data_IF_774427128066
#
_entry.id   IF_774427128066
#
_cell.length_a   1.000
_cell.length_b   1.000
_cell.length_c   1.000
_cell.angle_alpha   90.00
_cell.angle_beta   90.00
_cell.angle_gamma   90.00
#
_symmetry.space_group_name_H-M   'P 1'
#
loop_
_entity.id
_entity.type
_entity.pdbx_description
1 polymer ?
#
# COMPACT_ATOMS: atom_id res chain seq x y z
N UNK A 1 18.59 16.50 -2.16
CA UNK A 1 17.61 17.07 -1.85
C UNK A 1 16.30 17.38 -3.10
N UNK A 2 16.63 17.53 -4.23
CA UNK A 2 15.24 17.73 -5.59
C UNK A 2 15.44 16.57 -5.65
N UNK A 3 15.93 15.27 -5.41
CA UNK A 3 15.53 13.81 -5.92
C UNK A 3 14.70 13.55 -4.86
N UNK A 4 14.94 13.82 -3.65
CA UNK A 4 14.52 13.21 -2.32
C UNK A 4 12.69 13.62 -2.22
N UNK A 5 12.95 15.37 -2.08
CA UNK A 5 12.32 16.41 -1.75
C UNK A 5 10.99 16.52 -2.81
N UNK A 6 11.55 16.76 -4.33
CA UNK A 6 10.53 17.27 -5.23
C UNK A 6 10.74 16.29 -6.43
N UNK A 7 10.27 15.02 -6.28
CA UNK A 7 10.26 13.98 -7.19
C UNK A 7 9.46 12.46 -7.14
N UNK A 8 8.72 12.30 -7.25
CA UNK A 8 7.95 11.38 -6.92
C UNK A 8 6.33 11.74 -6.84
N UNK A 9 5.52 10.51 -6.48
CA UNK A 9 4.14 9.93 -5.89
C UNK A 9 3.58 9.90 -5.01
N UNK A 10 2.82 10.06 -3.96
CA UNK A 10 2.23 9.09 -3.44
C UNK A 10 1.98 7.39 -3.58
N UNK A 11 2.78 6.57 -2.69
CA UNK A 11 2.19 5.09 -2.74
C UNK A 11 1.08 4.77 -3.62
N UNK A 12 -0.01 5.40 -2.64
CA UNK A 12 -1.22 4.74 -2.81
C UNK A 12 -2.17 5.14 -3.63
N UNK A 13 -1.19 6.57 -4.67
CA UNK A 13 -1.68 6.77 -5.60
C UNK A 13 -1.15 5.99 -7.11
N UNK A 14 -0.24 5.96 -6.93
CA UNK A 14 1.07 4.66 -7.78
C UNK A 14 0.26 3.87 -7.96
N UNK A 15 -0.11 2.73 -7.19
CA UNK A 15 -0.15 1.02 -7.17
C UNK A 15 -1.59 1.34 -8.16
N UNK A 16 -2.65 1.93 -7.79
CA UNK A 16 -3.53 2.03 -8.78
C UNK A 16 -3.71 1.88 -10.19
N UNK A 17 -2.34 3.00 -10.32
CA UNK A 17 -2.01 3.44 -11.83
C UNK A 17 -1.31 2.57 -12.36
N UNK A 18 -0.29 1.12 -11.88
CA UNK A 18 0.64 0.91 -12.24
C UNK A 18 -0.16 -0.47 -12.32
N UNK A 19 -0.98 -1.11 -11.40
CA UNK A 19 -1.56 -2.26 -11.86
C UNK A 19 -2.60 -2.16 -13.23
N UNK A 20 -3.37 -1.02 -13.34
CA UNK A 20 -4.04 -0.95 -14.40
C UNK A 20 -3.66 -0.76 -15.52
N UNK A 21 -2.30 0.07 -15.64
CA UNK A 21 -1.87 -0.02 -16.62
C UNK A 21 -0.87 -1.45 -17.27
N UNK A 22 -0.51 -2.52 -16.49
CA UNK A 22 -0.51 -3.66 -16.77
C UNK A 22 -1.98 -4.48 -16.88
N UNK A 23 -2.64 -4.56 -16.75
CA UNK A 23 -3.92 -4.80 -17.39
C UNK A 23 -4.24 -4.56 -18.68
N UNK A 24 -4.37 -3.07 -18.82
CA UNK A 24 -4.83 -2.37 -20.14
C UNK A 24 -3.66 -3.16 -21.44
N UNK A 25 -2.67 -3.23 -20.85
CA UNK A 25 -1.90 -4.18 -22.04
C UNK A 25 -1.36 -5.73 -21.73
N UNK A 26 -2.92 -6.52 -21.30
CA UNK A 26 -2.50 -7.56 -20.64
C UNK A 26 -1.48 -8.33 -20.13
N UNK A 27 -0.75 -8.02 -19.48
CA UNK A 27 0.47 -8.31 -18.96
C UNK A 27 0.21 -8.76 -17.16
N UNK A 28 -0.95 -8.14 -17.14
CA UNK A 28 -1.10 -8.54 -15.75
C UNK A 28 -0.82 -9.52 -14.56
N UNK A 29 -1.04 -10.36 -15.81
CA UNK A 29 -1.03 -12.18 -15.37
C UNK A 29 0.98 -12.58 -15.41
N UNK A 30 1.30 -11.75 -16.29
CA UNK A 30 2.88 -11.86 -16.57
C UNK A 30 3.93 -11.67 -15.33
N UNK A 31 4.00 -10.16 -15.29
CA UNK A 31 4.65 -9.14 -14.17
C UNK A 31 3.96 -8.83 -13.55
N UNK A 32 4.75 -9.42 -12.41
CA UNK A 32 4.64 -8.77 -10.75
C UNK A 32 4.70 -7.36 -10.88
N UNK A 33 3.97 -7.02 -9.80
CA UNK A 33 4.02 -5.62 -9.32
C UNK A 33 4.78 -5.49 -7.99
N UNK A 34 5.83 -5.34 -8.07
CA UNK A 34 6.37 -4.86 -6.70
C UNK A 34 6.19 -3.47 -6.25
N UNK A 35 6.17 -3.34 -5.27
CA UNK A 35 6.26 -1.77 -4.67
C UNK A 35 6.81 -1.77 -3.36
N UNK A 36 7.19 -0.64 -3.03
CA UNK A 36 8.04 0.08 -2.23
C UNK A 36 7.74 1.67 -1.69
N UNK A 37 8.23 1.56 -0.60
CA UNK A 37 8.02 3.14 -0.23
C UNK A 37 7.37 3.08 1.22
N UNK A 38 7.85 3.59 2.77
CA UNK A 38 7.27 4.21 3.60
C UNK A 38 6.47 2.43 4.18
N UNK A 39 6.42 1.90 3.68
CA UNK A 39 5.77 0.37 4.58
C UNK A 39 6.67 -0.09 6.41
N UNK A 40 5.80 0.02 6.85
CA UNK A 40 6.33 0.43 8.34
C UNK A 40 5.64 -1.27 8.53
N UNK A 41 4.32 -1.63 8.90
CA UNK A 41 3.71 -2.50 9.53
C UNK A 41 2.46 -2.99 8.33
N UNK A 42 2.13 -4.48 9.12
CA UNK A 42 1.16 -5.28 8.01
C UNK A 42 0.00 -4.95 7.66
N UNK A 43 -0.49 -3.59 8.36
CA UNK A 43 -1.70 -3.15 7.73
C UNK A 43 -1.49 -2.18 6.17
N UNK A 44 0.01 -1.37 6.33
CA UNK A 44 0.46 -1.00 5.21
C UNK A 44 1.13 -2.10 4.04
N UNK A 45 1.08 -3.13 4.69
CA UNK A 45 1.41 -4.60 3.53
C UNK A 45 0.07 -4.95 3.39
N UNK A 46 -0.81 -4.92 3.90
CA UNK A 46 -2.32 -5.19 3.49
C UNK A 46 -2.79 -4.40 2.13
N UNK A 47 -2.43 -3.19 2.54
CA UNK A 47 -3.41 -2.25 1.93
C UNK A 47 -2.75 -2.44 0.58
N UNK A 48 -1.20 -2.07 0.43
CA UNK A 48 -0.51 -2.51 -0.79
C UNK A 48 -0.63 -3.70 -1.94
N UNK A 49 -1.26 -4.89 -1.37
CA UNK A 49 -1.63 -6.16 -2.03
C UNK A 49 -3.04 -5.18 -2.67
N UNK A 50 -4.01 -5.20 -1.20
CA UNK A 50 -5.54 -5.03 -2.17
C UNK A 50 -5.56 -3.68 -2.91
N UNK A 51 -4.56 -2.92 -2.77
CA UNK A 51 -4.59 -2.07 -4.10
C UNK A 51 -3.92 -2.62 -5.20
N UNK A 52 -3.57 -3.65 -5.20
CA UNK A 52 -2.97 -4.43 -6.97
C UNK A 52 -1.08 -4.61 -6.72
N UNK A 53 -0.76 -4.45 -5.60
CA UNK A 53 1.11 -5.18 -5.59
C UNK A 53 0.71 -6.74 -5.47
N UNK A 54 1.69 -6.90 -5.94
CA UNK A 54 1.85 -8.40 -6.01
C UNK A 54 3.05 -8.95 -4.79
N UNK A 55 3.60 -7.55 -4.39
CA UNK A 55 4.65 -7.93 -3.16
C UNK A 55 4.97 -6.53 -2.88
N UNK A 56 5.79 -6.56 -1.52
CA UNK A 56 6.25 -5.06 -0.58
C UNK A 56 7.24 -5.52 -0.56
N UNK A 57 8.11 -4.65 -0.77
CA UNK A 57 9.62 -4.55 -0.65
C UNK A 57 9.89 -3.62 0.66
N UNK A 58 10.37 -4.11 1.81
CA UNK A 58 10.81 -2.73 2.96
C UNK A 58 12.24 -2.58 3.39
N UNK A 59 12.19 -1.74 3.09
CA UNK A 59 13.72 -0.95 3.10
C UNK A 59 14.13 -0.51 4.68
N UNK A 60 13.98 1.07 4.83
CA UNK A 60 14.11 1.63 6.04
C UNK A 60 13.35 1.00 7.41
N UNK A 61 12.13 0.69 7.30
CA UNK A 61 11.09 -0.23 8.67
C UNK A 61 12.55 -1.07 9.18
N UNK A 62 13.15 -2.01 8.11
CA UNK A 62 13.82 -2.89 8.18
C UNK A 62 15.04 -2.62 8.77
N UNK A 63 15.73 -1.60 8.12
CA UNK A 63 17.13 -0.65 8.89
C UNK A 63 16.91 -0.46 10.42
N UNK A 64 15.83 0.03 10.75
CA UNK A 64 15.48 0.57 11.95
C UNK A 64 15.34 -0.74 13.33
N UNK A 65 14.54 -1.84 12.90
CA UNK A 65 14.14 -3.06 13.08
C UNK A 65 15.77 -3.72 13.89
N UNK A 66 16.83 -3.47 12.60
CA UNK A 66 18.30 -3.93 12.62
C UNK A 66 19.09 -3.34 13.52
N UNK A 67 19.03 -1.99 13.81
CA UNK A 67 19.77 -1.28 14.86
C UNK A 67 19.69 0.58 14.86
N UNK A 68 19.28 0.66 12.99
CA UNK A 68 19.19 2.12 12.60
C UNK A 68 18.18 3.22 14.21
N UNK A 69 19.58 4.03 14.16
CA UNK A 69 19.17 5.10 15.71
C UNK A 69 19.09 4.67 16.99
N UNK A 70 19.39 3.41 16.90
CA UNK A 70 18.79 2.52 18.09
C UNK A 70 20.37 3.39 19.12
N UNK A 71 20.04 3.30 20.47
CA UNK A 71 21.28 3.65 21.48
C UNK A 71 21.74 2.43 21.99
N UNK A 72 22.54 2.10 22.01
CA UNK A 72 23.62 0.75 22.73
C UNK A 72 24.46 1.21 23.56
N UNK A 73 24.43 1.46 24.92
CA UNK A 73 25.25 1.72 26.01
C UNK A 73 26.27 0.68 25.65
N UNK A 74 27.55 1.78 25.79
CA UNK A 74 28.74 1.14 25.90
C UNK A 74 29.58 0.85 24.26
N UNK A 75 28.64 1.06 23.49
CA UNK A 75 28.75 0.77 22.02
C UNK A 75 28.45 1.75 21.20
N UNK A 76 27.98 2.35 21.07
CA UNK A 76 27.02 3.91 20.38
C UNK A 76 27.51 5.09 21.06
N UNK A 77 28.45 5.70 20.33
CA UNK A 77 28.66 7.01 20.63
C UNK A 77 28.47 8.25 19.22
N UNK A 78 26.80 8.67 18.99
CA UNK A 78 26.11 9.29 17.87
C UNK A 78 26.60 10.79 18.35
N UNK A 79 26.69 11.42 19.75
CA UNK A 79 27.12 12.76 19.43
C UNK A 79 28.62 12.68 19.32
N UNK A 80 29.86 11.94 19.59
CA UNK A 80 30.64 12.09 18.78
C UNK A 80 31.21 11.55 17.46
N UNK A 81 30.29 10.80 17.41
CA UNK A 81 30.53 10.25 15.81
C UNK A 81 30.05 10.80 14.62
N UNK A 82 28.49 11.71 15.04
CA UNK A 82 28.09 12.38 13.66
C UNK A 82 27.53 13.08 14.41
N UNK A 83 27.35 14.02 15.53
CA UNK A 83 27.52 15.25 16.16
C UNK A 83 25.61 15.69 16.55
N UNK A 84 24.81 14.20 16.33
CA UNK A 84 23.47 14.20 16.78
C UNK A 84 22.85 13.15 17.91
N UNK A 85 22.23 13.08 18.63
CA UNK A 85 21.82 11.83 19.75
C UNK A 85 21.20 11.08 18.84
N UNK A 86 21.22 9.83 19.35
CA UNK A 86 20.25 8.68 18.87
C UNK A 86 18.90 9.13 18.39
N UNK A 87 17.98 8.32 17.52
CA UNK A 87 16.93 8.61 17.20
C UNK A 87 16.56 10.02 16.14
N UNK A 88 17.78 10.82 16.02
CA UNK A 88 18.06 11.63 15.35
C UNK A 88 19.20 11.91 13.64
N UNK A 89 19.49 10.48 13.74
CA UNK A 89 20.38 10.20 12.57
C UNK A 89 19.85 10.23 11.60
N UNK A 90 20.60 10.91 10.50
CA UNK A 90 20.03 11.14 9.04
C UNK A 90 22.06 11.34 7.84
N UNK A 91 22.72 10.69 8.94
CA UNK A 91 24.18 11.14 8.06
C UNK A 91 24.99 9.96 7.58
N UNK A 92 23.64 9.00 7.16
CA UNK A 92 24.30 7.97 6.05
C UNK A 92 25.13 7.87 5.11
N UNK A 93 25.27 9.00 4.44
CA UNK A 93 26.00 9.27 3.01
C UNK A 93 27.40 9.44 3.82
N UNK A 94 27.87 9.83 5.33
CA UNK A 94 28.89 10.20 5.59
C UNK A 94 29.75 8.60 5.73
N UNK A 95 29.12 7.38 5.78
CA UNK A 95 29.96 6.13 6.27
C UNK A 95 30.09 6.11 7.90
N UNK A 96 29.87 6.97 8.41
CA UNK A 96 30.07 7.53 9.65
C UNK A 96 29.18 6.47 10.91
N UNK A 97 28.24 5.46 10.19
CA UNK A 97 26.97 4.83 10.93
C UNK A 97 27.94 4.31 12.38
N UNK A 98 26.97 5.15 13.46
CA UNK A 98 27.40 4.48 14.94
C UNK A 98 27.08 3.20 15.29
N UNK A 99 26.28 2.74 14.85
CA UNK A 99 25.14 1.37 15.28
C UNK A 99 26.03 0.29 13.78
N UNK A 100 26.99 0.55 13.06
CA UNK A 100 27.49 -0.42 12.15
C UNK A 100 26.90 -0.29 11.21
N UNK A 101 25.59 -0.14 10.57
CA UNK A 101 24.99 -0.23 9.45
C UNK A 101 25.24 0.09 8.48
N UNK A 102 25.41 1.57 7.83
CA UNK A 102 25.47 2.10 6.93
C UNK A 102 27.47 2.79 6.78
N UNK A 103 28.12 1.93 6.76
CA UNK A 103 29.53 1.84 7.19
C UNK A 103 30.61 0.97 6.62
N UNK A 104 31.66 1.29 6.14
CA UNK A 104 32.57 0.26 5.66
C UNK A 104 33.75 0.65 6.49
N UNK A 105 33.96 1.15 7.34
CA UNK A 105 34.62 1.41 8.42
C UNK A 105 35.03 0.37 9.60
N UNK A 106 36.11 -0.89 9.27
CA UNK A 106 36.41 -2.09 10.07
C UNK A 106 35.52 -1.70 11.29
N UNK A 107 36.21 -0.90 12.55
CA UNK A 107 35.95 -0.70 13.49
C UNK A 107 34.21 -0.08 13.75
N UNK A 108 33.47 0.30 12.92
CA UNK A 108 32.68 0.95 13.07
C UNK A 108 31.39 -0.44 12.77
N UNK A 109 31.93 -1.67 11.41
CA UNK A 109 30.96 -2.66 11.27
C UNK A 109 31.30 -4.00 12.83
N UNK A 110 31.88 -3.99 13.07
CA UNK A 110 31.80 -4.53 14.75
C UNK A 110 31.00 -4.15 15.62
N UNK A 111 30.36 -3.31 15.52
CA UNK A 111 29.64 -3.23 16.72
C UNK A 111 27.89 -3.35 16.04
N UNK A 112 27.84 -3.76 14.91
CA UNK A 112 26.45 -4.46 14.25
C UNK A 112 27.07 -6.17 14.75
N UNK A 113 26.10 -6.62 15.97
CA UNK A 113 26.17 -7.92 16.12
C UNK A 113 25.11 -8.74 15.77
N UNK A 114 25.67 -9.46 14.57
CA UNK A 114 24.43 -10.16 13.50
C UNK A 114 23.59 -10.65 13.96
N UNK A 115 23.87 -11.79 15.13
CA UNK A 115 22.69 -12.81 15.20
C UNK A 115 21.63 -12.06 16.32
N UNK A 116 21.76 -10.73 17.06
CA UNK A 116 20.93 -10.57 17.66
C UNK A 116 20.08 -9.36 16.89
N UNK A 117 21.14 -8.97 16.18
CA UNK A 117 20.22 -8.01 14.52
C UNK A 117 19.16 -8.61 13.48
N UNK A 118 19.82 -9.95 13.52
CA UNK A 118 18.53 -10.89 13.04
C UNK A 118 17.03 -11.22 13.73
N UNK A 119 17.80 -11.63 14.73
CA UNK A 119 16.76 -11.96 15.48
C UNK A 119 15.04 -10.52 15.80
N UNK A 120 15.81 -9.76 15.75
CA UNK A 120 15.10 -8.48 15.56
C UNK A 120 14.30 -8.17 14.27
N UNK A 121 15.15 -8.28 13.23
CA UNK A 121 14.48 -8.25 12.23
C UNK A 121 13.54 -9.37 11.74
N UNK A 122 14.07 -10.28 12.09
CA UNK A 122 12.82 -11.67 12.26
C UNK A 122 11.44 -11.32 13.03
N UNK A 123 11.99 -10.86 14.04
CA UNK A 123 10.38 -10.55 14.64
C UNK A 123 9.66 -9.46 14.54
N UNK A 124 10.02 -8.55 13.86
CA UNK A 124 9.63 -7.32 13.36
C UNK A 124 9.14 -8.11 11.35
N UNK A 125 9.64 -8.89 10.85
CA UNK A 125 9.03 -9.25 9.96
C UNK A 125 7.78 -10.60 9.84
N UNK A 126 7.89 -11.00 11.39
CA UNK A 126 7.16 -11.65 11.72
C UNK A 126 5.65 -11.33 12.06
N UNK A 127 6.38 -9.91 12.70
CA UNK A 127 4.72 -9.29 13.15
C UNK A 127 4.33 -8.47 12.10
N UNK A 128 4.79 -8.36 11.27
CA UNK A 128 4.17 -7.59 10.19
C UNK A 128 3.59 -9.07 9.06
N UNK A 129 3.76 -9.91 9.01
CA UNK A 129 3.35 -11.24 8.60
C UNK A 129 1.80 -11.52 9.39
N UNK A 130 2.02 -11.78 10.40
CA UNK A 130 0.62 -11.92 11.72
C UNK A 130 -0.65 -10.53 11.42
N UNK A 131 0.15 -8.92 11.37
CA UNK A 131 -0.88 -8.45 10.83
C UNK A 131 -1.51 -8.24 9.71
N UNK A 132 -0.86 -8.62 8.73
CA UNK A 132 -1.23 -8.99 7.28
C UNK A 132 -2.37 -9.74 6.92
N UNK A 133 -1.94 -10.65 7.89
CA UNK A 133 -3.09 -12.01 7.68
C UNK A 133 -4.18 -12.06 8.36
N UNK A 134 -4.21 -11.01 9.84
CA UNK A 134 -5.13 -10.91 10.36
C UNK A 134 -6.00 -9.65 9.80
N UNK A 135 -5.75 -8.79 8.83
CA UNK A 135 -6.35 -8.06 7.97
C UNK A 135 -7.24 -8.97 6.84
N UNK A 136 -6.48 -10.15 6.37
CA UNK A 136 -6.99 -10.89 5.03
C UNK A 136 -8.15 -11.26 5.95
N UNK A 137 -7.97 -11.93 6.93
CA UNK A 137 -9.02 -12.22 7.62
C UNK A 137 -10.48 -11.45 8.02
N UNK A 138 -10.08 -10.93 8.86
CA UNK A 138 -10.88 -9.94 8.91
C UNK A 138 -11.99 -9.66 7.88
N UNK A 139 -11.30 -9.16 6.31
CA UNK A 139 -11.92 -8.95 5.23
C UNK A 139 -12.29 -10.83 4.51
N UNK A 140 -12.58 -11.57 5.58
CA UNK A 140 -13.41 -13.00 4.94
C UNK A 140 -12.39 -13.58 3.75
N UNK A 141 -11.14 -13.30 3.89
CA UNK A 141 -10.00 -14.32 2.66
C UNK A 141 -9.07 -15.17 3.22
N UNK A 142 -8.78 -15.95 2.87
CA UNK A 142 -7.86 -16.89 3.48
C UNK A 142 -6.82 -17.43 2.29
N UNK A 143 -6.14 -16.15 1.89
CA UNK A 143 -5.10 -15.79 1.32
C UNK A 143 -4.84 -14.34 0.94
N UNK A 144 -3.86 -13.62 1.77
CA UNK A 144 -3.64 -12.34 1.55
C UNK A 144 -3.62 -11.81 0.25
N UNK A 145 -3.44 -12.43 -0.85
CA UNK A 145 -3.27 -12.38 -2.27
C UNK A 145 -4.81 -12.08 -2.66
N UNK A 146 -5.62 -12.69 -1.98
CA UNK A 146 -6.73 -12.65 -2.62
C UNK A 146 -7.75 -10.97 -1.82
N UNK A 147 -7.00 -9.73 -1.28
CA UNK A 147 -7.45 -8.82 -0.98
C UNK A 147 -7.31 -7.86 -2.14
N UNK A 148 -8.41 -7.47 -2.35
CA UNK A 148 -8.92 -6.57 -3.35
C UNK A 148 -9.04 -5.19 -2.83
N UNK A 149 -9.14 -4.03 -3.84
CA UNK A 149 -9.65 -2.38 -3.66
C UNK A 149 -10.77 -2.63 -2.64
N UNK A 150 -11.89 -3.45 -3.01
CA UNK A 150 -13.36 -3.46 -2.24
C UNK A 150 -13.41 -3.71 -1.02
N UNK A 151 -12.13 -4.27 -0.55
CA UNK A 151 -11.65 -4.67 1.16
C UNK A 151 -11.89 -2.93 1.35
N UNK A 152 -10.89 -2.30 0.92
CA UNK A 152 -10.87 -1.00 1.57
C UNK A 152 -11.65 0.05 1.74
N UNK A 153 -11.94 1.16 2.37
CA UNK A 153 -12.16 2.59 2.20
C UNK A 153 -11.71 3.75 2.90
N UNK A 154 -11.38 4.90 1.87
CA UNK A 154 -10.89 6.02 2.50
C UNK A 154 -11.68 6.79 3.55
N UNK A 155 -11.17 7.60 4.27
CA UNK A 155 -11.78 8.15 4.97
C UNK A 155 -11.81 9.80 4.55
N UNK A 156 -11.23 10.26 3.61
CA UNK A 156 -11.11 11.55 2.97
C UNK A 156 -11.58 11.41 1.50
N UNK A 157 -12.03 12.45 0.69
CA UNK A 157 -12.06 12.33 -0.75
C UNK A 157 -10.90 12.00 -1.82
N UNK A 158 -9.56 13.04 -1.11
CA UNK A 158 -8.42 13.08 -1.83
C UNK A 158 -7.77 11.55 -1.68
N UNK A 159 -7.50 10.89 -0.28
CA UNK A 159 -7.78 9.54 -0.13
C UNK A 159 -8.33 8.52 -1.21
N UNK A 160 -9.47 8.70 -1.55
CA UNK A 160 -10.74 7.99 -2.19
C UNK A 160 -10.52 8.65 -3.58
N UNK A 161 -9.91 9.30 -4.20
CA UNK A 161 -9.47 9.69 -5.10
C UNK A 161 -8.44 8.62 -5.71
N UNK A 162 -7.17 9.33 -4.88
CA UNK A 162 -5.84 8.44 -5.02
C UNK A 162 -5.83 7.11 -5.59
N UNK A 163 -6.45 6.52 -3.91
CA UNK A 163 -6.17 4.87 -3.85
C UNK A 163 -7.31 4.35 -4.97
N UNK A 164 -8.53 5.35 -5.35
CA UNK A 164 -9.32 4.52 -6.07
C UNK A 164 -10.25 3.47 -5.47
N UNK A 165 -10.74 4.02 -4.18
CA UNK A 165 -11.29 3.44 -3.68
C UNK A 165 -12.46 4.16 -2.87
N UNK A 166 -13.68 3.65 -2.36
CA UNK A 166 -15.04 4.58 -1.91
C UNK A 166 -15.12 4.66 -0.63
N UNK A 167 -15.10 6.26 -0.71
CA UNK A 167 -15.49 7.21 0.26
C UNK A 167 -16.24 6.24 1.56
N UNK A 168 -15.61 6.08 2.92
CA UNK A 168 -16.10 5.56 3.89
C UNK A 168 -17.54 5.69 3.71
N UNK A 169 -18.53 4.54 3.99
CA UNK A 169 -19.77 4.63 4.29
C UNK A 169 -20.97 5.10 2.63
N UNK A 170 -20.08 5.04 1.79
CA UNK A 170 -20.45 5.42 0.23
C UNK A 170 -19.88 4.18 -0.89
N UNK A 171 -20.40 4.13 -1.84
CA UNK A 171 -20.02 3.63 -2.70
C UNK A 171 -19.56 4.73 -3.83
N UNK A 172 -19.12 5.85 -3.48
CA UNK A 172 -18.44 6.60 -4.11
C UNK A 172 -17.02 7.04 -3.86
N UNK A 173 -16.64 7.17 -5.86
CA UNK A 173 -15.16 6.69 -5.63
C UNK A 173 -14.73 8.23 -6.79
N UNK A 174 -14.14 9.22 -6.31
CA UNK A 174 -14.25 10.49 -7.54
C UNK A 174 -13.49 10.38 -8.41
N UNK A 175 -14.48 10.91 -9.49
CA UNK A 175 -13.43 10.73 -10.58
C UNK A 175 -14.46 9.40 -11.56
N UNK A 176 -14.47 8.02 -10.35
CA UNK A 176 -14.51 6.90 -11.49
C UNK A 176 -15.93 7.05 -11.34
N UNK A 177 -17.14 7.24 -10.23
CA UNK A 177 -18.21 7.07 -9.91
C UNK A 177 -18.61 7.44 -11.27
N UNK A 178 -18.67 9.09 -11.36
CA UNK A 178 -19.27 9.95 -12.55
C UNK A 178 -18.74 9.28 -14.25
N UNK A 179 -17.28 8.45 -14.26
CA UNK A 179 -17.25 8.09 -15.52
C UNK A 179 -18.49 7.12 -15.87
N UNK A 180 -18.31 6.13 -14.93
CA UNK A 180 -19.28 5.00 -14.75
C UNK A 180 -20.64 5.79 -14.92
N UNK A 181 -21.32 6.03 -14.53
CA UNK A 181 -22.68 6.64 -14.48
C UNK A 181 -22.78 7.64 -16.48
N UNK A 182 -21.78 8.17 -16.92
CA UNK A 182 -21.56 8.82 -18.13
C UNK A 182 -21.53 7.94 -19.04
N UNK A 183 -20.66 6.85 -18.91
CA UNK A 183 -20.74 5.51 -19.60
C UNK A 183 -22.01 4.60 -19.75
N UNK A 184 -22.55 4.58 -18.90
CA UNK A 184 -23.93 3.86 -18.30
C UNK A 184 -25.02 4.74 -19.25
N UNK A 185 -25.03 6.32 -19.33
CA UNK A 185 -25.99 7.05 -19.81
C UNK A 185 -25.69 6.59 -21.10
N UNK A 186 -24.59 6.98 -22.00
CA UNK A 186 -24.11 6.79 -23.18
C UNK A 186 -24.81 5.32 -23.73
N UNK A 187 -24.55 4.41 -23.12
CA UNK A 187 -24.53 3.20 -23.96
C UNK A 187 -26.40 3.15 -23.49
N UNK A 188 -27.09 3.35 -22.57
CA UNK A 188 -28.51 3.40 -22.85
C UNK A 188 -28.92 4.49 -24.34
N UNK A 189 -28.37 5.82 -24.44
CA UNK A 189 -28.68 6.39 -25.42
C UNK A 189 -28.66 5.47 -26.77
N UNK A 190 -27.35 5.48 -27.26
CA UNK A 190 -27.03 4.14 -28.16
C UNK A 190 -28.42 3.14 -28.45
N UNK A 191 -28.08 2.43 -27.34
CA UNK A 191 -29.47 1.52 -27.55
C UNK A 191 -30.79 1.82 -27.79
N UNK A 192 -31.12 3.18 -27.28
CA UNK A 192 -32.56 3.67 -27.36
C UNK A 192 -32.55 4.51 -29.29
N UNK A 193 -31.31 4.67 -29.55
CA UNK A 193 -31.43 4.77 -30.96
C UNK A 193 -31.11 3.96 -31.79
N UNK A 194 -30.58 2.14 -31.66
CA UNK A 194 -31.06 1.46 -32.51
C UNK A 194 -32.66 0.86 -32.19
N UNK A 195 -32.89 0.96 -31.03
CA UNK A 195 -34.22 0.00 -30.84
C UNK A 195 -35.53 1.06 -29.86
N UNK A 196 -35.79 2.33 -30.73
CA UNK A 196 -36.63 3.01 -29.99
C UNK A 196 -38.25 2.92 -29.39
N UNK A 197 -38.78 1.18 -29.57
CA UNK A 197 -39.29 0.78 -29.24
C UNK A 197 -39.79 -0.22 -28.18
N UNK A 198 -38.64 -0.56 -27.50
CA UNK A 198 -38.64 -1.62 -26.05
C UNK A 198 -38.76 -0.85 -25.20
N UNK A 199 -39.14 0.15 -24.71
CA UNK A 199 -39.53 1.23 -23.51
C UNK A 199 -41.22 0.73 -23.03
N UNK A 200 -41.60 0.23 -23.57
CA UNK A 200 -43.46 -0.05 -23.11
C UNK A 200 -43.15 -1.38 -21.41
N UNK A 201 -42.80 -1.20 -20.78
CA UNK A 201 -42.72 -1.91 -19.82
C UNK A 201 -43.64 -2.40 -19.49
N UNK A 202 -44.09 -4.45 -19.68
CA UNK A 202 -44.71 -4.94 -19.86
C UNK A 202 -45.78 -4.60 -18.50
N UNK A 203 -47.19 -4.36 -18.74
CA UNK A 203 -48.01 -3.71 -17.75
C UNK A 203 -47.84 -4.58 -16.29
N UNK A 204 -47.79 -4.18 -15.59
CA UNK A 204 -46.98 -4.60 -14.21
C UNK A 204 -48.49 -5.27 -14.02
N UNK A 205 -48.82 -6.45 -14.18
CA UNK A 205 -50.09 -7.14 -13.40
C UNK A 205 -50.31 -6.97 -11.85
N UNK A 206 -51.33 -6.64 -11.32
CA UNK A 206 -51.26 -5.90 -9.94
C UNK A 206 -51.01 -7.29 -9.54
N UNK A 207 -50.02 -7.53 -8.72
CA UNK A 207 -49.23 -8.66 -7.82
C UNK A 207 -50.33 -8.94 -6.67
N UNK A 208 -51.18 -10.35 -7.08
CA UNK A 208 -51.86 -10.80 -5.71
C UNK A 208 -51.10 -11.02 -4.98
N UNK A 209 -51.64 -10.69 -3.87
CA UNK A 209 -51.51 -11.43 -2.36
C UNK A 209 -50.01 -11.90 -1.73
N UNK A 210 -49.89 -11.16 -1.02
CA UNK A 210 -49.37 -11.67 0.54
C UNK A 210 -48.98 -13.47 0.52
N UNK A 211 -48.14 -14.22 0.73
CA UNK A 211 -47.95 -15.09 2.18
C UNK A 211 -46.58 -15.38 1.88
N UNK A 212 -46.42 -15.08 3.44
CA UNK A 212 -45.29 -15.76 4.41
C UNK A 212 -44.11 -15.16 4.28
#
# INVERSE_FOLDING_TARGET
HVAAEETGIPLMAAIPEARRALEDVGLADEIDLVVAGGIRNGGDVAKCLALGANAVAIGHAALIALNCNKEIPGVTDYEGTVGVPAGQCYHCHTGRCPVGVTTQDPELRKRLVVDEAAERVYNFLHTLTLECQMLARACGKTNVHNLEPEDLCALTVEAAAMARVPLAGTEYVPGQSEERALTEIKRLLERHIENPVDYLAPEIEPSSARDR
#
